data_IF_538633338553
#
_entry.id   IF_538633338553
#
_cell.length_a   1.000
_cell.length_b   1.000
_cell.length_c   1.000
_cell.angle_alpha   90.00
_cell.angle_beta   90.00
_cell.angle_gamma   90.00
#
_symmetry.space_group_name_H-M   'P 1'
#
loop_
_entity.id
_entity.type
_entity.pdbx_description
1 polymer ?
#
# COMPACT_ATOMS: atom_id res chain seq x y z
N UNK A 1 4.43 2.59 2.51
CA UNK A 1 4.42 3.70 0.93
C UNK A 1 3.66 2.90 -0.27
N UNK A 2 2.66 3.42 -0.42
CA UNK A 2 2.21 3.21 -1.96
C UNK A 2 2.12 4.39 -2.76
N UNK A 3 2.81 4.09 -4.30
CA UNK A 3 3.10 4.67 -5.18
C UNK A 3 1.62 4.36 -6.21
N UNK A 4 0.52 5.40 -6.25
CA UNK A 4 0.24 4.75 -7.36
C UNK A 4 0.51 4.86 -9.08
N UNK A 5 0.33 4.09 -10.08
CA UNK A 5 1.33 4.63 -11.21
C UNK A 5 0.48 5.63 -11.84
N UNK A 6 -0.36 5.89 -12.07
CA UNK A 6 -1.23 7.58 -12.87
C UNK A 6 -1.69 8.04 -12.02
N UNK A 7 -2.04 8.33 -10.55
CA UNK A 7 -2.52 9.68 -9.74
C UNK A 7 -1.71 10.27 -9.01
N UNK A 8 -1.88 11.78 -9.09
CA UNK A 8 -1.48 12.77 -8.19
C UNK A 8 -0.90 12.73 -6.40
N UNK A 9 -0.79 11.38 -6.25
CA UNK A 9 -0.69 11.13 -4.74
C UNK A 9 -0.02 10.43 -4.60
N UNK A 10 0.40 10.09 -3.24
CA UNK A 10 1.15 8.84 -2.58
C UNK A 10 0.85 8.97 -1.08
N UNK A 11 0.59 7.54 -0.62
CA UNK A 11 0.23 7.04 0.52
C UNK A 11 1.24 6.53 1.59
N UNK A 12 1.16 6.68 3.34
CA UNK A 12 2.02 6.41 3.64
C UNK A 12 0.96 5.83 5.13
N UNK A 13 1.50 4.73 5.19
CA UNK A 13 0.60 3.57 6.25
C UNK A 13 0.82 3.57 7.44
N UNK A 14 0.15 3.66 8.62
CA UNK A 14 0.80 3.41 9.81
C UNK A 14 0.28 2.62 11.16
N UNK A 15 1.20 1.89 12.10
CA UNK A 15 0.19 0.74 12.92
C UNK A 15 0.65 1.53 13.85
N UNK A 16 -0.08 1.05 15.00
CA UNK A 16 -0.25 1.95 16.29
C UNK A 16 1.20 1.61 16.93
N UNK A 17 1.76 2.31 17.71
CA UNK A 17 0.76 3.36 18.60
C UNK A 17 0.68 4.88 17.86
N UNK A 18 0.89 4.92 16.36
CA UNK A 18 0.88 6.32 15.63
C UNK A 18 -0.58 6.74 15.82
N UNK A 19 -0.85 7.96 16.42
CA UNK A 19 -2.19 8.60 16.11
C UNK A 19 -2.93 8.70 14.72
N UNK A 20 -1.93 8.88 13.71
CA UNK A 20 -2.48 8.70 12.15
C UNK A 20 -2.31 7.38 11.85
N UNK A 21 -3.88 6.87 10.80
CA UNK A 21 -3.75 5.63 10.37
C UNK A 21 -2.97 6.29 9.23
N UNK A 22 -3.38 7.10 7.86
CA UNK A 22 -2.80 7.09 7.03
C UNK A 22 -2.57 9.05 6.84
N UNK A 23 -1.11 8.92 6.31
CA UNK A 23 -0.77 10.55 5.58
C UNK A 23 -1.19 9.81 3.80
N UNK A 24 -1.87 11.32 2.94
CA UNK A 24 -1.74 10.77 1.69
C UNK A 24 -1.48 12.19 1.14
N UNK A 25 -0.64 12.36 0.76
CA UNK A 25 0.59 13.35 -0.03
C UNK A 25 -0.23 13.61 -1.36
N UNK A 26 -0.33 15.17 -1.64
CA UNK A 26 -1.07 15.20 -3.15
C UNK A 26 0.37 15.93 -3.62
N UNK A 27 1.11 14.95 -4.97
CA UNK A 27 2.30 14.58 -5.52
C UNK A 27 1.94 14.73 -7.03
N UNK A 28 2.70 15.02 -7.87
CA UNK A 28 3.01 15.28 -9.51
C UNK A 28 2.42 13.15 -9.61
N UNK A 29 2.29 12.83 -10.56
CA UNK A 29 2.49 11.69 -11.14
C UNK A 29 3.29 10.93 -10.65
N UNK A 30 4.06 9.82 -9.56
CA UNK A 30 5.12 9.26 -9.58
C UNK A 30 5.52 8.30 -10.78
N UNK A 31 6.68 9.07 -11.37
CA UNK A 31 6.95 8.29 -12.43
C UNK A 31 8.43 7.12 -12.06
N UNK A 32 8.49 5.68 -12.19
CA UNK A 32 9.45 4.45 -12.35
C UNK A 32 10.37 5.02 -13.09
N UNK A 33 11.86 5.04 -12.64
CA UNK A 33 13.22 4.77 -14.21
C UNK A 33 14.18 4.20 -13.02
N UNK A 34 14.84 3.03 -13.59
CA UNK A 34 15.90 2.60 -13.10
C UNK A 34 15.92 1.76 -11.77
N UNK A 35 14.72 1.97 -11.31
CA UNK A 35 14.50 1.54 -9.63
C UNK A 35 14.53 2.63 -8.88
N UNK A 36 14.34 3.45 -9.73
CA UNK A 36 14.22 4.96 -8.56
C UNK A 36 12.34 5.38 -8.89
N UNK A 37 11.99 6.20 -7.81
CA UNK A 37 10.73 7.10 -8.24
C UNK A 37 11.01 8.18 -7.55
N UNK A 38 10.06 9.28 -8.65
CA UNK A 38 10.49 10.15 -8.41
C UNK A 38 9.14 11.02 -8.80
N UNK A 39 8.97 12.19 -7.96
CA UNK A 39 7.68 13.08 -7.88
C UNK A 39 7.78 14.59 -7.41
N UNK A 40 7.31 15.72 -7.48
CA UNK A 40 7.34 16.71 -7.01
C UNK A 40 5.74 16.62 -5.73
N UNK A 41 5.97 17.09 -4.58
CA UNK A 41 5.75 17.04 -3.24
C UNK A 41 4.84 18.53 -4.01
N UNK A 42 3.53 18.30 -3.20
CA UNK A 42 2.29 19.93 -3.80
C UNK A 42 2.07 20.28 -2.70
N UNK A 43 2.44 19.93 -1.45
CA UNK A 43 2.22 20.58 -0.17
C UNK A 43 1.10 19.94 0.71
N UNK A 44 -0.09 20.21 -0.10
CA UNK A 44 -1.38 19.62 0.33
C UNK A 44 -1.47 18.03 0.96
N UNK A 45 -1.70 17.84 2.18
CA UNK A 45 -1.59 16.26 2.21
C UNK A 45 -3.29 15.66 3.28
N UNK A 46 -3.73 14.63 3.02
CA UNK A 46 -5.21 14.33 3.60
C UNK A 46 -4.67 13.10 4.77
N UNK A 47 -5.04 13.87 5.93
CA UNK A 47 -4.13 12.78 7.16
C UNK A 47 -6.07 12.34 7.79
N UNK A 48 -5.59 10.84 8.01
CA UNK A 48 -6.54 10.27 8.60
C UNK A 48 -6.70 9.86 10.14
N UNK A 49 -6.82 10.33 11.29
CA UNK A 49 -6.36 10.19 12.64
C UNK A 49 -7.50 8.72 13.11
N UNK A 50 -6.56 8.11 14.33
CA UNK A 50 -7.43 6.52 14.54
C UNK A 50 -8.42 6.59 15.03
N UNK A 51 -8.92 8.24 15.51
CA UNK A 51 -9.98 8.55 15.83
C UNK A 51 -11.33 8.48 14.82
N UNK A 52 -10.62 8.44 13.40
CA UNK A 52 -12.01 8.40 12.37
C UNK A 52 -11.50 10.01 12.22
N UNK A 53 -11.63 11.02 12.47
CA UNK A 53 -10.96 12.85 11.98
C UNK A 53 -10.45 12.74 10.70
N UNK A 54 -10.78 13.24 9.77
CA UNK A 54 -9.90 13.97 8.51
C UNK A 54 -9.55 15.41 8.46
N UNK A 55 -8.14 15.36 8.57
CA UNK A 55 -8.08 17.04 8.26
C UNK A 55 -7.18 17.11 6.72
N UNK A 56 -7.08 18.12 6.53
CA UNK A 56 -6.18 18.20 5.32
C UNK A 56 -5.35 19.44 5.96
N UNK A 57 -4.44 19.25 5.90
CA UNK A 57 -2.74 19.88 5.84
C UNK A 57 -2.37 21.03 5.21
N UNK A 58 -1.36 21.80 5.30
CA UNK A 58 -0.18 22.51 4.80
C UNK A 58 -1.20 23.13 3.49
N UNK A 59 -2.40 23.70 4.26
CA UNK A 59 -2.81 24.79 3.55
C UNK A 59 -2.21 26.05 3.23
N UNK A 60 -1.95 26.64 3.92
CA UNK A 60 -0.94 27.70 4.42
C UNK A 60 0.43 27.64 3.72
N UNK A 61 1.26 26.32 3.85
CA UNK A 61 2.47 26.12 3.01
C UNK A 61 2.02 25.92 1.59
N UNK A 62 1.10 25.73 0.58
CA UNK A 62 0.19 25.16 -0.35
C UNK A 62 0.74 26.52 -1.07
N UNK A 63 -0.45 27.48 -0.42
CA UNK A 63 -0.34 29.26 -0.34
C UNK A 63 0.79 29.83 -0.43
N UNK A 64 1.71 29.59 0.32
CA UNK A 64 2.90 29.98 0.32
C UNK A 64 3.57 30.04 -0.68
N UNK A 65 3.73 28.83 -1.72
CA UNK A 65 4.76 28.39 -2.29
C UNK A 65 4.51 28.61 -3.16
N UNK A 66 2.89 28.33 -4.21
CA UNK A 66 2.36 29.00 -5.00
C UNK A 66 2.93 30.26 -5.40
N UNK A 67 3.08 31.28 -4.62
CA UNK A 67 3.74 32.42 -4.34
C UNK A 67 5.33 32.33 -5.03
N UNK A 68 5.74 31.90 -4.19
CA UNK A 68 7.29 32.07 -3.74
C UNK A 68 8.16 31.30 -4.98
N UNK A 69 7.47 29.77 -5.39
CA UNK A 69 7.95 28.76 -6.35
C UNK A 69 7.25 29.22 -8.02
N UNK A 70 6.09 30.27 -7.87
CA UNK A 70 5.54 30.67 -9.21
C UNK A 70 4.81 29.62 -9.73
N UNK A 71 3.97 28.47 -9.13
CA UNK A 71 3.17 27.28 -9.81
C UNK A 71 2.37 27.53 -10.75
N UNK A 72 2.22 26.96 -11.52
CA UNK A 72 1.59 26.91 -12.75
C UNK A 72 -0.39 27.11 -12.43
N UNK A 73 -0.91 28.22 -13.01
CA UNK A 73 -2.25 28.00 -12.53
C UNK A 73 -3.04 26.23 -12.95
N UNK A 74 -2.97 25.23 -13.65
CA UNK A 74 -3.01 24.29 -13.89
C UNK A 74 -2.43 23.75 -13.04
N UNK A 75 -1.25 23.43 -12.39
CA UNK A 75 -0.60 22.74 -11.43
C UNK A 75 -1.43 22.78 -9.66
N UNK A 76 -1.57 24.27 -9.50
CA UNK A 76 -2.74 24.75 -8.43
C UNK A 76 -3.89 23.90 -8.70
N UNK A 77 -4.36 23.97 -9.86
CA UNK A 77 -5.73 23.28 -10.36
C UNK A 77 -5.87 22.24 -9.76
N UNK A 78 -4.84 20.95 -10.33
CA UNK A 78 -4.52 19.55 -10.33
C UNK A 78 -4.73 19.02 -8.87
N UNK A 79 -4.01 19.56 -8.21
CA UNK A 79 -3.47 19.72 -6.65
C UNK A 79 -4.74 19.53 -5.85
N UNK A 80 -5.42 21.06 -5.77
CA UNK A 80 -7.04 21.04 -5.32
C UNK A 80 -7.84 20.36 -5.81
N UNK A 81 -7.78 19.28 -6.61
CA UNK A 81 -8.59 18.83 -7.75
C UNK A 81 -8.54 17.38 -6.70
N UNK A 82 -7.07 17.16 -6.32
CA UNK A 82 -6.68 15.68 -5.73
C UNK A 82 -7.41 15.99 -4.90
N UNK A 83 -6.62 16.96 -3.62
CA UNK A 83 -7.21 17.23 -2.34
C UNK A 83 -8.19 16.97 -2.30
N UNK A 84 -9.33 17.46 -2.93
CA UNK A 84 -10.68 16.94 -3.05
C UNK A 84 -11.42 15.65 -3.00
N UNK A 85 -10.80 15.16 -4.14
CA UNK A 85 -10.89 13.70 -4.14
C UNK A 85 -10.50 12.89 -3.06
N UNK A 86 -9.09 12.94 -2.49
CA UNK A 86 -8.85 12.37 -1.56
C UNK A 86 -9.52 12.07 -0.28
N UNK A 87 -9.79 13.83 0.20
CA UNK A 87 -10.80 13.60 1.43
C UNK A 87 -12.02 13.03 1.11
N UNK A 88 -12.91 12.81 0.23
CA UNK A 88 -13.87 11.94 -0.48
C UNK A 88 -13.56 10.61 -0.09
N UNK A 89 -12.30 10.48 -0.90
CA UNK A 89 -12.02 8.89 -1.09
C UNK A 89 -11.29 8.18 0.30
N UNK A 90 -10.74 8.87 1.26
CA UNK A 90 -10.51 8.63 2.17
C UNK A 90 -11.32 8.60 3.18
N UNK A 91 -12.97 9.15 3.21
CA UNK A 91 -13.52 9.44 4.06
C UNK A 91 -14.89 8.49 3.63
N UNK A 92 -14.70 7.98 2.63
CA UNK A 92 -15.54 7.11 1.71
C UNK A 92 -14.92 5.65 1.91
N UNK A 93 -13.62 5.40 2.79
CA UNK A 93 -12.75 4.18 3.10
C UNK A 93 -12.41 3.54 2.01
N UNK A 94 -12.54 3.94 0.45
CA UNK A 94 -12.07 3.05 -1.14
C UNK A 94 -10.41 2.92 -1.18
N UNK A 95 -10.69 1.19 -1.21
CA UNK A 95 -9.36 0.51 -1.69
C UNK A 95 -8.57 0.47 -0.85
N UNK A 96 -6.98 1.38 -1.29
CA UNK A 96 -6.14 1.07 -0.13
C UNK A 96 -6.69 1.96 0.87
N UNK A 97 -6.93 3.16 0.96
CA UNK A 97 -7.60 4.10 1.90
C UNK A 97 -8.49 3.98 2.61
N UNK A 98 -9.24 2.30 1.82
CA UNK A 98 -9.96 1.47 3.00
C UNK A 98 -9.79 0.35 3.92
N UNK A 99 -8.59 0.33 4.30
CA UNK A 99 -7.96 -0.86 4.66
C UNK A 99 -7.22 -2.03 3.97
N UNK A 100 -7.73 -2.20 3.03
CA UNK A 100 -6.80 -3.38 2.16
C UNK A 100 -5.42 -3.12 2.51
N UNK A 101 -4.67 -1.85 2.58
CA UNK A 101 -3.21 -1.48 2.95
C UNK A 101 -3.12 -2.60 4.35
N UNK A 102 -4.18 -2.92 5.32
CA UNK A 102 -3.49 -3.69 6.73
C UNK A 102 -2.84 -5.20 6.30
N UNK A 103 -3.24 -5.86 5.42
CA UNK A 103 -2.61 -6.55 4.75
C UNK A 103 -0.99 -6.69 4.40
N UNK A 104 -0.82 -5.63 4.29
CA UNK A 104 0.98 -4.92 3.57
C UNK A 104 1.31 -4.76 5.24
N UNK A 105 0.99 -4.00 6.17
CA UNK A 105 1.38 -3.92 7.18
C UNK A 105 1.92 -4.68 8.58
N UNK A 106 1.02 -6.05 7.97
CA UNK A 106 0.85 -7.15 9.10
C UNK A 106 1.69 -7.81 8.52
N UNK A 107 1.99 -8.15 6.82
CA UNK A 107 3.10 -9.05 5.97
C UNK A 107 4.64 -8.29 6.65
N UNK A 108 4.63 -7.11 6.71
CA UNK A 108 5.96 -5.80 6.80
C UNK A 108 6.36 -6.31 8.29
N UNK A 109 5.73 -6.49 9.43
CA UNK A 109 5.73 -6.74 10.99
C UNK A 109 6.32 -8.48 11.21
N UNK A 110 5.70 -8.92 10.46
CA UNK A 110 6.03 -10.28 10.27
C UNK A 110 7.61 -10.41 9.82
N UNK A 111 7.88 -10.27 8.69
CA UNK A 111 9.24 -10.39 8.35
C UNK A 111 10.24 -9.28 8.94
N UNK A 112 9.93 -8.21 9.92
CA UNK A 112 11.02 -8.14 10.07
C UNK A 112 11.37 -8.17 11.64
N UNK A 113 9.85 -9.10 12.78
CA UNK A 113 9.76 -9.70 13.79
C UNK A 113 9.74 -11.32 14.07
N UNK A 114 9.58 -11.77 12.65
CA UNK A 114 9.54 -13.62 12.88
C UNK A 114 10.45 -13.91 11.82
N UNK A 115 11.40 -14.95 12.00
CA UNK A 115 11.91 -15.78 11.35
C UNK A 115 10.58 -17.11 11.13
N UNK A 116 10.65 -16.91 9.21
CA UNK A 116 9.94 -17.37 8.85
C UNK A 116 10.11 -18.94 8.57
N UNK A 117 9.69 -19.93 9.53
CA UNK A 117 9.78 -21.09 8.70
C UNK A 117 8.49 -21.15 7.85
N UNK A 118 8.47 -20.92 6.53
CA UNK A 118 7.81 -21.31 5.63
C UNK A 118 7.72 -22.23 4.94
N UNK A 119 5.87 -23.05 5.93
CA UNK A 119 5.76 -24.04 5.75
C UNK A 119 4.79 -23.85 4.32
N UNK A 120 5.09 -23.77 2.94
CA UNK A 120 4.63 -23.92 2.08
C UNK A 120 3.18 -23.78 1.63
N UNK A 121 1.90 -23.08 1.47
CA UNK A 121 0.56 -23.37 1.23
C UNK A 121 0.78 -23.23 -0.29
N UNK A 122 0.27 -24.83 -0.60
CA UNK A 122 -0.26 -25.00 -2.01
C UNK A 122 -1.36 -25.30 -1.76
N UNK A 123 -2.41 -24.36 -2.47
CA UNK A 123 -3.39 -24.39 -3.04
C UNK A 123 -3.62 -25.98 -3.67
N UNK A 124 -4.19 -26.99 -2.75
CA UNK A 124 -4.89 -27.77 -3.79
C UNK A 124 -6.30 -27.95 -3.75
N UNK A 125 -6.80 -27.79 -4.72
CA UNK A 125 -8.60 -28.07 -4.91
C UNK A 125 -8.75 -29.64 -4.77
N UNK A 126 -9.79 -30.05 -4.39
CA UNK A 126 -10.61 -30.98 -4.57
C UNK A 126 -10.31 -31.84 -5.03
N UNK A 127 -10.06 -33.40 -4.90
CA UNK A 127 -10.70 -34.59 -4.54
C UNK A 127 -10.38 -35.86 -4.79
N UNK A 128 -10.50 -36.99 -4.00
CA UNK A 128 -11.00 -37.60 -2.69
C UNK A 128 -10.78 -38.94 -2.64
N UNK A 129 -9.32 -39.07 -1.75
CA UNK A 129 -9.26 -40.56 -1.36
C UNK A 129 -8.82 -40.49 0.02
N UNK A 130 -8.87 -40.99 1.09
CA UNK A 130 -8.86 -41.58 2.06
C UNK A 130 -7.66 -41.04 3.31
N UNK A 131 -7.79 -41.03 4.57
CA UNK A 131 -6.88 -41.26 5.68
C UNK A 131 -5.81 -41.43 6.23
N UNK A 132 -5.75 -40.76 7.53
CA UNK A 132 -4.82 -41.00 8.49
C UNK A 132 -3.87 -41.67 7.98
N UNK A 133 -2.61 -41.60 8.39
CA UNK A 133 -1.46 -42.02 9.06
C UNK A 133 0.09 -41.50 9.13
N UNK A 134 0.03 -40.85 10.61
CA UNK A 134 1.71 -40.75 10.39
C UNK A 134 2.51 -41.99 10.20
N UNK A 135 3.83 -41.79 9.76
CA UNK A 135 4.99 -41.92 10.56
C UNK A 135 6.38 -42.00 9.31
N UNK A 136 7.61 -41.29 10.08
CA UNK A 136 8.73 -41.38 9.70
C UNK A 136 8.90 -42.57 8.71
N UNK A 137 9.70 -42.37 7.78
CA UNK A 137 11.03 -42.72 6.51
C UNK A 137 11.40 -42.83 5.39
N UNK A 138 11.98 -41.98 5.54
CA UNK A 138 13.06 -41.80 3.90
C UNK A 138 12.56 -42.67 2.95
N UNK A 139 12.27 -41.97 1.50
CA UNK A 139 12.36 -42.92 0.34
C UNK A 139 13.07 -41.77 -1.11
N UNK A 140 13.86 -42.75 -1.35
CA UNK A 140 14.68 -41.99 -2.60
C UNK A 140 13.80 -42.35 -4.05
N UNK A 141 13.58 -41.57 -4.79
CA UNK A 141 13.09 -41.49 -5.98
C UNK A 141 13.80 -42.41 -6.96
N UNK A 142 13.08 -43.47 -7.38
CA UNK A 142 13.10 -44.53 -8.21
C UNK A 142 12.37 -43.74 -9.59
N UNK A 143 13.22 -43.93 -10.78
CA UNK A 143 12.18 -43.55 -11.93
C UNK A 143 11.14 -44.55 -12.35
N UNK A 144 9.71 -44.16 -13.25
CA UNK A 144 9.14 -45.00 -13.30
C UNK A 144 8.89 -45.56 -14.82
N UNK A 145 8.68 -46.80 -14.88
CA UNK A 145 8.63 -48.00 -16.30
C UNK A 145 7.82 -47.33 -17.29
N UNK A 146 8.48 -46.95 -18.32
CA UNK A 146 7.31 -47.20 -19.38
C UNK A 146 6.94 -48.57 -19.64
N UNK A 147 5.44 -48.78 -20.29
CA UNK A 147 4.91 -49.79 -20.11
C UNK A 147 4.12 -49.44 -21.74
N UNK A 148 3.88 -51.03 -22.79
CA UNK A 148 3.95 -50.22 -23.88
C UNK A 148 2.65 -49.87 -24.70
#
# INVERSE_FOLDING_TARGET
MLFPRNAWWTASFNTPPHKSESYVDVTTIPEWKDGEVTMLDLDLDVIRLRDGRLILGDEDEFAEHQVLLNYPSDLISHAEATARWLLHAVRERKGPLGGAHIQWLVISWFQRHGKINVGVYRRLTANPCSSLLLTSRAWRCGTPPHVP
#
